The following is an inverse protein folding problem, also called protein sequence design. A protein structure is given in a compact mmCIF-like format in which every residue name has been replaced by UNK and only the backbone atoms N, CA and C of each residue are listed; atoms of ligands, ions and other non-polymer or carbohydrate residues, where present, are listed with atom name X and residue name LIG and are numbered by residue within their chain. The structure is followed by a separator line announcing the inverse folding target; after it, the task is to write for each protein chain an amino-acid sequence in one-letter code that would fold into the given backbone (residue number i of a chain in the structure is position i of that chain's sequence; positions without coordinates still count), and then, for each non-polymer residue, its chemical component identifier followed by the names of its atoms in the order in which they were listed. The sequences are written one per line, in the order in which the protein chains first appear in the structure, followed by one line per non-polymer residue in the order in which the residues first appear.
data_IF_139056116049
#
_entry.id   IF_139056116049
#
_cell.length_a   1.000
_cell.length_b   1.000
_cell.length_c   1.000
_cell.angle_alpha   90.00
_cell.angle_beta   90.00
_cell.angle_gamma   90.00
#
_symmetry.space_group_name_H-M   'P 1'
#
loop_
_entity.id
_entity.type
_entity.pdbx_description
1 polymer ?
#
# COMPACT_ATOMS: atom_id res chain seq x y z
N UNK A 1 27.92 -13.32 -26.25
CA UNK A 1 26.79 -13.05 -26.52
C UNK A 1 26.07 -13.46 -26.05
N UNK A 2 24.77 -12.52 -25.48
CA UNK A 2 23.23 -12.94 -25.01
C UNK A 2 23.88 -12.98 -22.75
N UNK A 3 22.71 -12.39 -22.14
CA UNK A 3 22.28 -11.56 -21.40
C UNK A 3 22.29 -11.61 -19.99
N UNK A 4 21.94 -11.08 -19.44
CA UNK A 4 22.11 -11.78 -17.24
C UNK A 4 20.45 -11.62 -17.28
N UNK A 5 20.28 -12.67 -16.59
CA UNK A 5 18.99 -12.62 -15.42
C UNK A 5 19.33 -12.28 -14.37
N UNK A 6 18.54 -10.98 -13.74
CA UNK A 6 18.83 -10.45 -12.42
C UNK A 6 17.71 -11.43 -11.94
N UNK A 7 18.86 -11.68 -10.56
CA UNK A 7 17.97 -11.85 -9.41
C UNK A 7 16.30 -11.20 -8.94
N UNK A 8 15.64 -11.29 -9.03
CA UNK A 8 13.94 -10.92 -7.94
C UNK A 8 14.73 -11.61 -6.64
N UNK A 9 14.40 -11.07 -5.83
CA UNK A 9 14.19 -11.83 -4.53
C UNK A 9 12.80 -12.14 -4.45
N UNK A 10 12.42 -13.11 -4.84
CA UNK A 10 11.51 -13.97 -3.89
C UNK A 10 12.29 -15.62 -2.81
N UNK A 11 12.17 -14.75 -1.72
CA UNK A 11 12.25 -16.05 -1.11
C UNK A 11 11.43 -16.47 0.46
N UNK A 12 11.18 -17.82 0.57
CA UNK A 12 9.84 -18.24 1.01
C UNK A 12 10.61 -19.02 2.52
N UNK A 13 9.19 -19.35 3.71
CA UNK A 13 9.66 -20.22 4.14
C UNK A 13 8.68 -20.73 4.45
N UNK A 14 8.36 -22.55 4.21
CA UNK A 14 7.81 -23.51 4.23
C UNK A 14 7.33 -24.08 5.26
N UNK A 15 5.93 -24.03 5.85
CA UNK A 15 5.75 -24.87 7.34
C UNK A 15 4.60 -26.11 6.80
N UNK A 16 4.68 -27.41 6.26
CA UNK A 16 3.75 -27.94 6.37
C UNK A 16 3.27 -28.46 7.51
N UNK A 17 1.86 -28.24 7.85
CA UNK A 17 1.42 -29.04 9.28
C UNK A 17 0.08 -29.49 8.33
N UNK A 18 0.35 -31.18 8.78
CA UNK A 18 -0.97 -32.06 7.95
C UNK A 18 -2.54 -31.41 8.76
N UNK A 19 -3.40 -31.42 7.55
CA UNK A 19 -4.48 -32.29 7.78
C UNK A 19 -5.17 -32.32 8.80
N UNK A 20 -6.50 -31.22 9.05
CA UNK A 20 -7.25 -31.48 9.34
C UNK A 20 -8.38 -31.20 8.39
N UNK A 21 -9.49 -32.25 8.02
CA UNK A 21 -10.86 -31.92 7.19
C UNK A 21 -11.71 -30.82 8.15
N UNK A 22 -12.15 -29.72 7.03
CA UNK A 22 -13.22 -29.01 7.24
C UNK A 22 -14.60 -29.61 6.86
N UNK A 23 -15.21 -30.28 7.95
CA UNK A 23 -16.00 -30.59 7.92
C UNK A 23 -17.17 -29.69 8.49
N UNK A 24 -18.52 -29.27 8.00
CA UNK A 24 -19.39 -28.02 8.55
C UNK A 24 -18.91 -26.66 8.96
N UNK A 25 -18.70 -26.02 7.82
CA UNK A 25 -18.68 -24.20 8.26
C UNK A 25 -19.99 -24.14 7.95
N UNK A 26 -20.31 -23.21 8.72
CA UNK A 26 -21.96 -22.45 8.74
C UNK A 26 -22.65 -22.09 7.16
N UNK A 27 -23.93 -22.35 7.11
CA UNK A 27 -24.29 -22.13 5.79
C UNK A 27 -24.60 -20.66 5.40
N UNK A 28 -23.84 -20.43 3.97
CA UNK A 28 -23.34 -18.53 4.13
C UNK A 28 -24.50 -17.66 4.55
N UNK A 29 -24.08 -17.09 5.37
CA UNK A 29 -24.54 -16.42 6.11
C UNK A 29 -24.84 -15.10 5.38
N UNK A 30 -26.42 -14.56 5.83
CA UNK A 30 -27.43 -13.90 5.01
C UNK A 30 -27.39 -12.41 5.42
N UNK A 31 -25.60 -11.89 4.36
CA UNK A 31 -25.51 -10.20 4.20
C UNK A 31 -25.83 -10.14 3.11
N UNK A 32 -27.13 -9.81 2.68
CA UNK A 32 -27.32 -9.42 1.10
C UNK A 32 -26.25 -8.32 0.46
N UNK A 33 -25.94 -8.99 -0.68
CA UNK A 33 -24.71 -8.18 -1.20
C UNK A 33 -25.18 -7.66 -2.39
N UNK A 34 -26.55 -7.16 -2.23
CA UNK A 34 -27.78 -7.32 -3.21
C UNK A 34 -27.64 -5.94 -4.60
N UNK A 35 -26.48 -4.77 -3.82
CA UNK A 35 -25.88 -3.83 -4.85
C UNK A 35 -24.51 -4.17 -5.01
N UNK A 36 -24.44 -4.19 -6.54
CA UNK A 36 -23.15 -3.96 -6.70
C UNK A 36 -22.11 -2.95 -6.48
N UNK A 37 -20.99 -3.34 -5.81
CA UNK A 37 -20.38 -1.95 -5.57
C UNK A 37 -19.85 -0.85 -6.74
N UNK A 38 -19.91 0.12 -6.98
CA UNK A 38 -19.51 0.62 -8.08
C UNK A 38 -18.13 1.43 -7.95
N UNK A 39 -17.32 0.50 -8.49
CA UNK A 39 -15.89 0.42 -8.53
C UNK A 39 -15.54 0.87 -10.01
N UNK A 40 -14.62 2.08 -9.70
CA UNK A 40 -14.31 2.79 -10.65
C UNK A 40 -12.97 3.30 -11.09
N UNK A 41 -12.65 3.78 -12.19
CA UNK A 41 -10.86 4.71 -12.30
C UNK A 41 -11.87 5.92 -12.63
N UNK A 42 -11.00 6.68 -12.38
CA UNK A 42 -11.35 8.03 -12.75
C UNK A 42 -10.34 8.20 -14.11
N UNK A 43 -10.99 9.12 -15.15
CA UNK A 43 -10.96 9.30 -16.55
C UNK A 43 -9.51 10.22 -16.28
N UNK A 44 -9.32 11.44 -15.70
CA UNK A 44 -7.85 11.99 -15.14
C UNK A 44 -7.12 11.43 -14.28
N UNK A 45 -6.21 11.76 -14.27
CA UNK A 45 -5.04 11.64 -13.67
C UNK A 45 -5.28 12.72 -12.13
N UNK A 46 -4.84 11.92 -11.16
CA UNK A 46 -4.67 12.71 -9.70
C UNK A 46 -3.63 13.15 -9.29
N UNK A 47 -3.75 14.96 -9.32
CA UNK A 47 -2.47 15.12 -8.75
C UNK A 47 -2.38 15.29 -7.44
N UNK A 48 -1.08 14.43 -6.75
CA UNK A 48 -1.14 14.82 -5.25
C UNK A 48 -0.89 15.97 -4.33
N UNK A 49 -0.38 16.69 -6.06
CA UNK A 49 -0.17 18.12 -5.21
C UNK A 49 -1.64 19.03 -5.08
N UNK A 50 -2.76 18.50 -5.52
CA UNK A 50 -3.90 19.30 -4.97
C UNK A 50 -4.53 18.00 -3.67
N UNK A 51 -4.52 18.54 -2.50
CA UNK A 51 -4.87 18.36 -1.28
C UNK A 51 -6.15 18.25 -1.34
N UNK A 52 -6.42 19.31 -1.29
CA UNK A 52 -7.90 20.18 -1.93
C UNK A 52 -8.90 19.06 -2.34
N UNK A 53 -8.61 18.55 -3.57
CA UNK A 53 -8.71 17.63 -4.60
C UNK A 53 -9.10 16.01 -4.06
N UNK A 54 -7.91 15.64 -2.82
CA UNK A 54 -7.58 14.14 -2.93
C UNK A 54 -9.05 14.08 -1.90
N UNK A 55 -8.56 15.53 -0.92
CA UNK A 55 -9.64 15.45 -0.23
C UNK A 55 -10.90 15.04 -0.29
N UNK A 56 -11.67 16.12 -0.99
CA UNK A 56 -12.64 16.00 -1.82
C UNK A 56 -13.16 14.61 -2.15
N UNK A 57 -12.26 13.92 -2.93
CA UNK A 57 -12.17 13.20 -4.10
C UNK A 57 -12.97 11.75 -3.06
N UNK A 58 -11.72 11.57 -1.67
CA UNK A 58 -11.68 11.01 -0.79
C UNK A 58 -13.47 10.79 0.24
N UNK A 59 -13.63 12.07 0.33
CA UNK A 59 -14.82 12.49 0.62
C UNK A 59 -16.25 11.76 0.47
N UNK A 60 -16.17 12.31 -0.83
CA UNK A 60 -17.00 11.57 -1.96
C UNK A 60 -17.08 9.97 -2.30
N UNK A 61 -15.81 9.29 -1.63
CA UNK A 61 -15.92 8.03 -1.90
C UNK A 61 -16.49 7.42 -0.50
N UNK A 62 -16.62 8.55 0.64
CA UNK A 62 -16.63 7.85 1.60
C UNK A 62 -18.19 8.40 1.93
N UNK A 63 -18.76 8.83 1.24
CA UNK A 63 -20.18 8.93 1.52
C UNK A 63 -21.32 7.43 0.24
N UNK A 64 -20.38 6.98 -0.09
CA UNK A 64 -20.90 5.35 -0.87
C UNK A 64 -21.21 4.59 0.58
N UNK A 65 -21.60 3.10 -0.53
CA UNK A 65 -21.94 2.58 0.68
C UNK A 65 -20.89 1.56 0.97
N UNK A 66 -20.80 0.71 1.52
CA UNK A 66 -19.76 0.10 2.35
C UNK A 66 -19.25 -1.01 1.15
N UNK A 67 -18.99 -0.95 0.10
CA UNK A 67 -18.53 -1.60 -1.00
C UNK A 67 -18.03 -0.52 -2.19
N UNK A 68 -18.35 0.59 -1.83
CA UNK A 68 -17.74 1.18 -2.92
C UNK A 68 -15.91 1.44 -2.87
N UNK A 69 -15.38 1.26 -4.11
CA UNK A 69 -13.86 2.54 -3.96
C UNK A 69 -13.65 2.48 -5.16
N UNK A 70 -12.63 3.95 -5.38
CA UNK A 70 -12.46 4.79 -6.62
C UNK A 70 -10.87 4.08 -6.91
N UNK A 71 -10.19 4.40 -8.05
CA UNK A 71 -8.70 4.15 -8.49
C UNK A 71 -8.84 5.50 -8.75
N UNK A 72 -7.71 6.20 -9.02
CA UNK A 72 -7.13 7.06 -9.71
C UNK A 72 -5.34 7.24 -10.73
N UNK A 73 -5.19 7.07 -11.60
CA UNK A 73 -3.80 7.12 -12.27
C UNK A 73 -3.31 8.56 -11.34
N UNK A 74 -1.69 7.76 -11.28
CA UNK A 74 -0.93 9.39 -10.26
C UNK A 74 -0.42 9.96 -11.62
N UNK A 75 -0.23 11.98 -11.55
CA UNK A 75 0.34 12.26 -12.21
C UNK A 75 2.00 12.27 -11.89
N UNK A 76 1.90 12.36 -10.51
CA UNK A 76 3.42 12.31 -10.08
C UNK A 76 4.14 11.10 -10.26
N UNK A 77 3.48 10.10 -10.06
CA UNK A 77 4.34 8.61 -10.09
C UNK A 77 3.76 7.45 -11.42
N UNK A 78 4.26 8.13 -12.51
CA UNK A 78 3.94 7.21 -13.74
C UNK A 78 3.15 5.73 -13.37
N UNK A 79 3.08 4.94 -14.04
CA UNK A 79 2.40 3.62 -13.85
C UNK A 79 2.14 3.10 -12.34
N UNK A 80 1.55 4.21 -11.61
CA UNK A 80 1.09 3.91 -10.06
C UNK A 80 -0.48 4.81 -10.07
N UNK A 81 -1.15 3.95 -9.87
CA UNK A 81 -2.91 4.40 -9.81
C UNK A 81 -2.98 4.47 -7.58
N UNK A 82 -3.88 5.52 -7.17
CA UNK A 82 -4.43 5.54 -5.72
C UNK A 82 -5.78 4.69 -5.88
N UNK A 83 -6.22 3.78 -5.02
CA UNK A 83 -7.89 3.36 -4.78
C UNK A 83 -8.40 3.41 -3.04
N UNK A 84 -8.82 4.53 -3.13
CA UNK A 84 -9.62 4.97 -1.73
C UNK A 84 -10.84 3.83 -1.88
N UNK A 85 -10.96 3.37 -1.06
CA UNK A 85 -12.00 2.49 -0.23
C UNK A 85 -13.01 3.27 0.99
N UNK A 86 -14.10 3.12 0.50
CA UNK A 86 -15.09 3.54 1.63
C UNK A 86 -14.94 3.20 2.96
N UNK A 87 -14.31 2.15 2.90
CA UNK A 87 -14.18 0.93 4.33
C UNK A 87 -13.02 0.25 4.76
N UNK A 88 -12.03 -0.07 5.21
CA UNK A 88 -10.95 -0.16 5.24
C UNK A 88 -11.58 -2.02 5.57
N UNK A 89 -12.47 -2.50 6.23
CA UNK A 89 -12.75 -3.99 5.83
C UNK A 89 -13.13 -4.51 4.88
N UNK A 90 -13.52 -3.66 3.94
CA UNK A 90 -13.97 -3.90 2.28
C UNK A 90 -11.98 -4.30 1.69
N UNK A 91 -11.62 -3.01 2.02
CA UNK A 91 -10.16 -2.60 1.53
C UNK A 91 -9.50 -4.40 1.55
N UNK A 92 -9.22 -4.71 3.52
CA UNK A 92 -8.72 -6.21 3.55
C UNK A 92 -9.68 -7.31 2.82
N UNK A 93 -10.81 -7.45 2.74
CA UNK A 93 -11.50 -8.59 1.89
C UNK A 93 -10.98 -8.62 0.22
N UNK A 94 -10.91 -7.18 -0.51
CA UNK A 94 -10.61 -7.25 -2.03
C UNK A 94 -8.69 -7.87 -1.56
N UNK A 95 -8.12 -7.41 -1.25
CA UNK A 95 -6.48 -7.90 -1.40
C UNK A 95 -6.57 -9.24 -0.29
N UNK A 96 -7.01 -9.51 0.35
CA UNK A 96 -6.87 -11.08 0.93
C UNK A 96 -7.89 -12.09 0.32
N UNK A 97 -8.41 -11.38 -1.05
CA UNK A 97 -9.13 -12.76 -2.13
C UNK A 97 -8.62 -12.53 -3.33
N UNK A 98 -7.41 -11.18 -3.92
CA UNK A 98 -7.03 -10.75 -5.45
C UNK A 98 -5.31 -11.34 -4.92
N UNK A 99 -4.76 -11.32 -4.14
CA UNK A 99 -3.20 -11.43 -3.77
C UNK A 99 -3.13 -13.02 -3.13
N UNK A 100 -2.56 -13.67 -3.73
CA UNK A 100 -2.38 -15.26 -3.14
C UNK A 100 -1.20 -14.92 -1.40
N UNK A 101 -0.73 -15.64 -1.44
CA UNK A 101 0.02 -15.91 0.00
C UNK A 101 0.95 -14.55 0.11
N UNK A 102 0.54 -13.14 0.12
CA UNK A 102 0.82 -11.98 -0.19
C UNK A 102 1.08 -12.07 1.71
N UNK A 103 2.12 -12.10 2.14
CA UNK A 103 2.71 -11.62 3.80
C UNK A 103 1.64 -10.57 4.43
N UNK A 104 0.49 -10.62 4.68
CA UNK A 104 -0.19 -9.24 5.74
C UNK A 104 0.67 -9.65 6.95
N UNK A 105 1.27 -8.49 7.53
CA UNK A 105 1.78 -8.09 8.57
C UNK A 105 1.11 -9.37 10.14
N UNK A 106 2.41 -9.82 10.43
CA UNK A 106 1.65 -11.03 11.31
C UNK A 106 0.83 -10.53 12.69
N UNK A 107 1.24 -9.46 13.27
CA UNK A 107 0.23 -8.98 13.96
C UNK A 107 -1.03 -9.09 14.23
N UNK A 108 -1.91 -8.73 12.72
CA UNK A 108 -3.31 -8.93 12.29
C UNK A 108 -3.97 -10.18 12.62
N UNK A 109 -3.53 -11.37 12.88
CA UNK A 109 -4.02 -12.18 13.51
C UNK A 109 -5.24 -12.51 14.47
N UNK A 110 -4.91 -11.97 15.48
CA UNK A 110 -5.49 -11.67 16.45
C UNK A 110 -6.27 -10.67 17.34
N UNK A 111 -6.75 -10.18 16.80
CA UNK A 111 -7.84 -9.17 17.35
C UNK A 111 -8.15 -8.08 16.02
N UNK A 112 -9.05 -8.44 15.27
CA UNK A 112 -9.88 -7.74 14.47
C UNK A 112 -9.74 -6.37 13.71
N UNK A 113 -8.59 -6.10 13.44
CA UNK A 113 -8.06 -5.08 13.16
C UNK A 113 -7.93 -4.63 11.61
N UNK A 114 -8.34 -3.78 11.22
CA UNK A 114 -8.30 -3.19 9.64
C UNK A 114 -6.60 -3.11 9.09
N UNK A 115 -6.62 -3.29 7.48
CA UNK A 115 -5.62 -2.74 6.95
C UNK A 115 -5.60 -1.25 6.61
N UNK A 116 -4.91 -0.64 6.97
CA UNK A 116 -4.78 0.74 6.65
C UNK A 116 -4.77 1.02 5.34
N UNK A 117 -3.65 0.49 4.85
CA UNK A 117 -3.18 0.52 3.46
C UNK A 117 -2.44 -0.53 3.12
N UNK A 118 -2.16 -0.71 1.75
CA UNK A 118 -1.31 -1.49 1.00
C UNK A 118 -0.80 -0.70 -0.08
N UNK A 119 0.70 -1.24 -0.01
CA UNK A 119 0.87 -1.09 -1.94
C UNK A 119 1.16 -2.40 -2.51
N UNK A 120 0.78 -2.79 -4.01
CA UNK A 120 1.13 -3.82 -4.17
C UNK A 120 1.33 -3.37 -6.04
N UNK A 121 2.14 -4.41 -6.16
CA UNK A 121 2.87 -4.39 -7.85
C UNK A 121 1.99 -5.17 -8.47
N UNK A 122 1.04 -4.48 -9.48
CA UNK A 122 0.58 -5.51 -10.21
C UNK A 122 0.69 -7.36 -10.89
N UNK A 123 1.90 -7.49 -11.10
CA UNK A 123 2.11 -8.26 -11.23
C UNK A 123 1.85 -9.70 -9.46
N UNK A 124 1.70 -8.89 -9.18
CA UNK A 124 1.36 -9.86 -7.60
C UNK A 124 -0.18 -10.22 -7.07
N UNK A 125 -0.79 -9.40 -8.13
CA UNK A 125 -2.48 -9.60 -8.32
C UNK A 125 -2.53 -10.79 -9.59
N UNK A 126 -2.40 -12.09 -9.02
CA UNK A 126 -2.81 -13.38 -9.11
C UNK A 126 -3.93 -12.89 -9.89
N UNK A 127 -4.39 -13.55 -11.12
CA UNK A 127 -5.78 -13.78 -11.69
C UNK A 127 -6.35 -14.90 -10.91
N UNK A 128 -6.66 -14.32 -9.37
CA UNK A 128 -7.62 -15.84 -8.73
C UNK A 128 -8.51 -16.27 -10.11
N UNK A 129 -8.38 -17.31 -10.12
CA UNK A 129 -9.05 -18.51 -10.79
C UNK A 129 -10.27 -18.35 -10.95
N UNK A 130 -11.19 -17.15 -11.28
CA UNK A 130 -12.83 -17.46 -10.98
C UNK A 130 -13.49 -18.30 -11.07
N UNK A 131 -12.79 -19.62 -11.70
CA UNK A 131 -13.44 -20.54 -12.25
C UNK A 131 -13.53 -21.91 -11.52
N UNK A 132 -12.47 -21.16 -9.84
CA UNK A 132 -12.39 -22.22 -8.88
C UNK A 132 -13.32 -21.88 -7.57
N UNK A 133 -13.99 -21.05 -7.65
CA UNK A 133 -14.62 -20.06 -6.67
C UNK A 133 -16.44 -21.09 -6.52
N UNK A 134 -16.56 -21.57 -5.33
CA UNK A 134 -17.45 -22.06 -5.11
C UNK A 134 -18.91 -21.63 -5.28
N UNK A 135 -19.58 -22.53 -6.43
CA UNK A 135 -21.13 -21.99 -6.78
C UNK A 135 -21.37 -20.88 -6.58
N UNK A 136 -21.92 -21.02 -5.36
CA UNK A 136 -22.48 -19.81 -4.27
C UNK A 136 -21.86 -18.33 -3.98
N UNK A 137 -20.36 -18.10 -3.87
CA UNK A 137 -18.96 -17.40 -4.48
C UNK A 137 -19.69 -16.55 -5.96
N UNK A 138 -19.96 -17.24 -6.77
CA UNK A 138 -20.20 -17.30 -8.39
C UNK A 138 -21.31 -16.55 -8.55
N UNK A 139 -22.49 -16.79 -7.65
CA UNK A 139 -23.87 -16.40 -7.94
C UNK A 139 -24.08 -14.91 -7.32
N UNK A 140 -23.08 -13.92 -6.47
CA UNK A 140 -22.37 -13.39 -5.56
C UNK A 140 -22.08 -12.14 -6.82
N UNK A 141 -22.30 -12.30 -7.77
CA UNK A 141 -21.51 -12.10 -9.04
C UNK A 141 -21.06 -10.75 -9.23
N UNK A 142 -21.26 -9.50 -8.30
CA UNK A 142 -21.07 -8.22 -7.92
C UNK A 142 -19.93 -7.59 -7.24
N UNK A 143 -19.03 -8.57 -6.99
CA UNK A 143 -17.81 -8.02 -6.95
C UNK A 143 -16.77 -8.02 -7.90
N UNK A 144 -16.86 -7.08 -8.35
CA UNK A 144 -16.15 -7.14 -9.39
C UNK A 144 -14.58 -6.27 -9.04
N UNK A 145 -13.13 -7.14 -9.35
CA UNK A 145 -12.12 -7.24 -9.35
C UNK A 145 -11.71 -6.49 -10.31
N UNK A 146 -12.78 -5.77 -11.51
CA UNK A 146 -12.84 -5.32 -12.66
C UNK A 146 -12.01 -4.15 -12.85
N UNK A 147 -11.74 -2.90 -11.54
CA UNK A 147 -10.98 -1.64 -11.59
C UNK A 147 -9.18 -2.39 -11.72
N UNK A 148 -9.03 -3.65 -11.05
CA UNK A 148 -8.04 -3.80 -10.28
C UNK A 148 -7.38 -4.42 -11.99
N UNK A 149 -8.24 -4.79 -12.50
CA UNK A 149 -7.73 -5.97 -13.80
C UNK A 149 -7.62 -4.58 -15.20
N UNK A 150 -8.31 -3.70 -14.87
CA UNK A 150 -8.42 -2.53 -15.77
C UNK A 150 -7.51 -1.76 -15.34
N UNK A 151 -7.14 -1.51 -14.48
CA UNK A 151 -5.50 -0.96 -14.29
C UNK A 151 -4.70 -1.65 -14.76
N UNK A 152 -4.39 -2.76 -14.45
CA UNK A 152 -3.63 -3.70 -15.29
C UNK A 152 -3.43 -3.70 -16.88
N UNK A 153 -4.57 -3.94 -17.02
CA UNK A 153 -4.96 -3.53 -18.81
C UNK A 153 -4.06 -1.84 -18.82
N UNK A 154 -4.55 -1.43 -18.81
CA UNK A 154 -4.25 0.04 -18.34
C UNK A 154 -2.75 0.23 -18.29
N UNK A 155 -1.84 -0.85 -18.33
CA UNK A 155 -0.33 -0.33 -17.97
C UNK A 155 -0.03 0.25 -16.62
N UNK A 156 -0.78 0.17 -15.18
CA UNK A 156 -0.26 -0.11 -14.01
C UNK A 156 0.68 -0.74 -13.47
N UNK A 157 1.75 -0.15 -13.07
CA UNK A 157 2.52 -1.29 -12.34
C UNK A 157 2.32 -1.47 -10.71
N UNK A 158 1.67 -0.23 -10.22
CA UNK A 158 1.61 0.08 -8.65
C UNK A 158 0.67 0.33 -8.42
N UNK A 159 0.01 -0.05 -7.72
CA UNK A 159 -1.51 0.09 -6.60
C UNK A 159 -0.76 0.56 -5.37
N UNK A 160 -1.64 1.69 -5.10
CA UNK A 160 -2.04 2.34 -3.78
C UNK A 160 -3.12 2.08 -3.32
N UNK A 161 -3.00 1.19 -2.02
CA UNK A 161 -4.56 1.57 -1.45
C UNK A 161 -4.92 1.90 -0.16
N UNK A 162 -6.09 2.35 -0.01
CA UNK A 162 -6.22 2.98 1.69
C UNK A 162 -7.61 2.98 1.75
N UNK A 163 -8.28 2.62 2.68
CA UNK A 163 -9.57 3.61 3.42
C UNK A 163 -9.66 5.21 3.43
N UNK A 164 -10.41 5.49 2.97
CA UNK A 164 -11.00 7.19 3.24
C UNK A 164 -10.42 7.50 5.06
N UNK A 165 -9.82 8.89 4.78
CA UNK A 165 -10.07 9.42 6.19
C UNK A 165 -8.62 8.90 6.94
N UNK A 166 -7.88 8.79 6.45
CA UNK A 166 -6.12 8.49 6.77
C UNK A 166 -5.57 9.24 6.02
N UNK A 167 -5.40 10.48 5.76
CA UNK A 167 -4.35 10.79 4.96
C UNK A 167 -2.53 10.22 5.00
N UNK A 168 -2.10 10.04 6.44
CA UNK A 168 -1.31 9.65 7.20
C UNK A 168 -0.91 8.64 6.50
N UNK A 169 -2.08 7.27 6.50
CA UNK A 169 -1.92 6.13 5.67
C UNK A 169 -1.46 5.94 4.51
N UNK A 170 -2.62 7.30 3.25
CA UNK A 170 -1.92 7.33 2.19
C UNK A 170 -1.00 7.91 2.03
N UNK A 171 -0.02 8.84 2.36
CA UNK A 171 0.77 9.40 2.77
C UNK A 171 2.27 8.03 2.88
N UNK A 172 2.14 7.59 3.88
CA UNK A 172 2.85 6.17 3.87
C UNK A 172 2.65 5.13 3.10
N UNK A 173 1.41 4.67 2.54
CA UNK A 173 1.13 4.12 1.19
C UNK A 173 2.07 4.41 -0.23
N UNK A 174 1.98 5.82 -0.48
CA UNK A 174 2.42 6.41 -1.34
C UNK A 174 4.02 6.73 -1.11
N UNK A 175 4.52 6.64 -0.16
CA UNK A 175 5.80 6.08 0.20
C UNK A 175 6.55 5.27 -0.33
N UNK A 176 6.01 4.23 -0.64
CA UNK A 176 6.62 2.80 -0.23
C UNK A 176 6.25 2.35 -2.34
N UNK A 177 5.04 3.36 -2.84
CA UNK A 177 5.14 3.64 -4.42
C UNK A 177 6.09 4.28 -4.78
N UNK A 178 6.53 5.17 -4.30
CA UNK A 178 7.61 5.99 -4.91
C UNK A 178 8.65 5.37 -4.48
N UNK A 179 9.18 4.46 -3.57
CA UNK A 179 10.51 3.95 -3.07
C UNK A 179 10.14 2.97 -4.41
N UNK A 180 9.26 1.71 -5.26
CA UNK A 180 9.63 0.89 -5.52
C UNK A 180 9.78 1.69 -7.92
N UNK A 181 9.55 2.68 -7.55
CA UNK A 181 9.04 3.17 -8.87
C UNK A 181 9.80 4.47 -9.06
N UNK A 182 10.57 4.94 -8.48
CA UNK A 182 12.22 5.79 -8.91
C UNK A 182 13.41 5.16 -8.28
N UNK A 183 13.74 4.37 -9.41
CA UNK A 183 15.41 3.93 -8.87
C UNK A 183 16.47 5.39 -8.29
N UNK A 184 15.74 5.96 -8.45
CA UNK A 184 16.94 7.14 -7.66
C UNK A 184 16.85 7.30 -6.22
N UNK A 185 15.70 7.48 -5.73
CA UNK A 185 14.88 7.79 -4.70
C UNK A 185 15.13 6.87 -4.25
N UNK A 186 15.31 5.06 -4.59
CA UNK A 186 15.78 3.50 -3.95
C UNK A 186 16.74 3.73 -3.44
N UNK A 187 17.62 4.24 -4.50
CA UNK A 187 19.41 4.00 -4.10
C UNK A 187 19.55 4.92 -3.05
N UNK A 188 19.27 6.26 -3.23
CA UNK A 188 19.53 7.17 -1.73
C UNK A 188 19.10 6.61 -0.49
N UNK A 189 17.79 6.11 -0.47
CA UNK A 189 17.12 5.67 0.87
C UNK A 189 18.02 4.71 1.37
N UNK A 190 18.53 3.55 0.38
CA UNK A 190 19.76 2.19 0.76
C UNK A 190 20.92 2.78 1.37
N UNK A 191 20.96 3.95 0.66
CA UNK A 191 22.64 4.53 0.78
C UNK A 191 22.27 4.93 1.87
N UNK A 192 21.30 5.35 2.79
CA UNK A 192 21.03 6.62 3.96
C UNK A 192 20.97 5.09 4.77
N UNK A 193 20.39 4.30 5.20
CA UNK A 193 19.87 3.21 5.61
C UNK A 193 21.27 2.43 5.71
N UNK A 194 22.40 2.40 4.84
CA UNK A 194 23.39 1.21 5.26
C UNK A 194 24.68 2.05 5.34
N UNK A 195 24.74 3.34 5.41
CA UNK A 195 26.20 4.19 5.76
C UNK A 195 25.76 5.26 6.15
N UNK A 196 24.43 5.91 6.71
CA UNK A 196 24.31 6.91 7.73
C UNK A 196 23.81 6.63 8.92
N UNK A 197 23.23 5.12 8.98
CA UNK A 197 22.91 4.48 10.16
C UNK A 197 24.13 3.62 10.43
N UNK A 198 24.03 3.76 12.15
CA UNK A 198 24.78 2.79 12.65
C UNK A 198 24.15 1.49 12.65
N UNK A 199 24.84 0.15 13.32
CA UNK A 199 24.28 -0.81 13.49
C UNK A 199 23.52 -0.91 14.74
N UNK A 200 23.67 -0.20 15.60
CA UNK A 200 23.06 -0.12 16.65
C UNK A 200 21.45 0.26 16.30
N UNK A 201 21.75 1.30 15.25
CA UNK A 201 20.28 2.24 14.72
C UNK A 201 19.43 1.56 14.10
N UNK A 202 20.00 1.05 13.33
CA UNK A 202 19.27 -0.24 12.02
C UNK A 202 17.96 -1.34 13.03
N UNK A 203 19.51 -1.70 14.17
CA UNK A 203 19.04 -2.25 15.31
C UNK A 203 17.65 -1.88 15.61
N UNK A 204 18.02 -0.84 16.47
CA UNK A 204 16.74 -0.59 17.24
C UNK A 204 15.25 -0.14 15.82
N UNK A 205 15.56 -0.17 14.77
CA UNK A 205 14.30 0.45 13.49
C UNK A 205 13.64 -1.42 13.44
N UNK A 206 14.83 -2.74 13.37
CA UNK A 206 14.65 -3.50 13.35
C UNK A 206 13.49 -4.15 14.46
N UNK A 207 14.13 -3.97 15.79
CA UNK A 207 13.31 -4.28 17.07
C UNK A 207 11.88 -4.19 17.25
N UNK A 208 11.69 -3.33 16.68
CA UNK A 208 10.26 -1.79 16.93
C UNK A 208 9.50 -2.47 15.56
N UNK A 209 10.06 -2.37 14.13
CA UNK A 209 9.24 -2.56 13.42
C UNK A 209 9.10 -4.40 13.84
N UNK A 210 9.90 -5.40 14.19
CA UNK A 210 9.90 -6.39 14.30
C UNK A 210 8.44 -6.70 14.68
N UNK A 211 7.48 -6.63 15.74
CA UNK A 211 6.57 -6.62 16.07
C UNK A 211 5.54 -6.79 15.20
N UNK A 212 5.83 -6.36 13.54
CA UNK A 212 4.51 -6.14 12.60
C UNK A 212 5.19 -7.00 11.04
N UNK A 213 6.48 -7.06 11.12
CA UNK A 213 7.73 -7.59 9.94
C UNK A 213 8.79 -8.34 10.50
N UNK A 214 8.95 -8.99 9.31
CA UNK A 214 10.24 -9.90 9.62
C UNK A 214 11.11 -9.24 9.45
N UNK A 215 11.93 -8.96 10.58
CA UNK A 215 13.25 -7.95 10.91
C UNK A 215 14.68 -8.84 9.98
N UNK A 216 14.35 -9.77 9.72
CA UNK A 216 15.31 -10.50 8.54
C UNK A 216 15.30 -9.82 7.05
N UNK A 217 14.33 -9.58 6.63
CA UNK A 217 14.11 -9.01 5.40
C UNK A 217 14.62 -7.27 5.34
N UNK A 218 15.99 -7.38 5.26
CA UNK A 218 16.27 -6.27 4.92
C UNK A 218 15.67 -5.38 4.05
N UNK A 219 14.95 -5.61 2.75
CA UNK A 219 14.56 -4.82 1.73
C UNK A 219 13.57 -4.18 2.54
N UNK A 220 12.43 -5.30 3.28
CA UNK A 220 11.11 -4.41 3.78
C UNK A 220 11.86 -3.44 4.77
N UNK A 221 12.71 -3.91 5.42
CA UNK A 221 13.32 -2.81 6.50
C UNK A 221 13.28 -1.44 6.09
N UNK A 222 14.17 -1.36 5.24
CA UNK A 222 14.60 -0.45 4.53
C UNK A 222 13.33 0.52 3.88
N UNK A 223 12.43 0.01 3.30
CA UNK A 223 11.51 0.53 2.54
C UNK A 223 10.27 1.03 4.37
N UNK A 224 10.14 0.08 4.86
CA UNK A 224 8.98 0.52 6.29
C UNK A 224 10.10 1.75 7.03
N UNK A 225 11.06 1.52 6.77
CA UNK A 225 12.42 2.90 7.55
C UNK A 225 11.50 4.03 6.58
N UNK A 226 11.97 3.93 5.61
CA UNK A 226 11.43 5.20 4.42
C UNK A 226 10.53 5.92 4.89
N UNK A 227 9.14 5.10 4.79
CA UNK A 227 7.56 5.72 4.88
C UNK A 227 7.55 6.10 6.24
N UNK A 228 7.75 5.97 7.53
CA UNK A 228 7.99 5.81 8.61
C UNK A 228 8.81 7.50 8.83
N UNK A 229 9.52 7.38 8.52
CA UNK A 229 10.51 8.62 8.71
C UNK A 229 10.28 10.16 7.37
N UNK A 230 9.80 9.60 6.47
CA UNK A 230 9.44 10.48 5.50
C UNK A 230 7.97 11.00 5.22
N UNK A 231 6.63 10.38 5.66
CA UNK A 231 5.51 11.02 6.01
C UNK A 231 5.29 12.32 7.07
N UNK A 232 4.69 13.09 6.53
CA UNK A 232 4.54 13.82 7.39
C UNK A 232 3.80 14.32 8.84
N UNK A 233 3.07 13.35 8.45
CA UNK A 233 2.19 12.93 10.26
C UNK A 233 3.46 11.79 11.04
N UNK A 234 3.50 12.09 11.82
CA UNK A 234 4.52 11.02 12.65
C UNK A 234 3.64 10.27 12.92
N UNK A 235 3.87 8.87 13.36
CA UNK A 235 3.33 7.38 14.02
C UNK A 235 4.13 7.42 14.66
N UNK A 236 4.07 6.46 16.38
CA UNK A 236 4.29 5.77 17.19
C UNK A 236 5.98 6.25 17.82
N UNK A 237 6.49 5.52 18.13
CA UNK A 237 7.90 5.51 19.15
C UNK A 237 9.11 6.31 18.86
N UNK A 238 9.02 6.94 17.79
CA UNK A 238 10.63 7.13 17.30
C UNK A 238 10.67 8.69 17.09
N UNK A 239 9.87 9.60 18.13
CA UNK A 239 9.69 10.57 18.01
C UNK A 239 10.83 11.88 17.21
N UNK A 240 11.67 11.41 18.39
CA UNK A 240 13.27 12.22 18.57
C UNK A 240 14.49 11.74 17.58
N UNK A 241 14.38 10.74 17.16
CA UNK A 241 15.67 10.07 15.97
C UNK A 241 15.09 10.24 14.68
N UNK A 242 13.75 10.38 14.79
CA UNK A 242 12.34 10.40 12.97
C UNK A 242 13.21 11.50 12.92
N UNK A 243 12.93 13.17 13.96
CA UNK A 243 13.24 13.92 13.08
C UNK A 243 14.66 14.00 12.92
N UNK A 244 15.60 14.10 13.17
CA UNK A 244 16.91 13.76 12.81
C UNK A 244 17.28 13.43 11.65
N UNK A 245 16.82 11.60 11.57
CA UNK A 245 16.89 10.88 10.62
C UNK A 245 16.36 11.74 8.99
N UNK A 246 14.95 12.55 9.34
CA UNK A 246 14.37 12.88 8.27
C UNK A 246 15.04 13.79 8.01
N UNK A 247 15.42 14.98 8.45
CA UNK A 247 16.41 15.99 8.14
C UNK A 247 17.45 15.60 7.68
N UNK A 248 18.05 14.66 7.31
CA UNK A 248 19.54 14.45 7.04
C UNK A 248 18.89 13.44 5.32
N UNK A 249 17.63 12.23 5.84
CA UNK A 249 17.45 12.09 4.54
C UNK A 249 17.06 12.69 3.62
N UNK A 250 16.43 13.60 3.72
CA UNK A 250 15.35 15.02 3.21
C UNK A 250 17.16 15.50 2.47
N UNK A 251 17.81 15.91 3.12
CA UNK A 251 18.77 16.07 2.48
C UNK A 251 19.76 15.34 1.73
N UNK A 252 19.78 14.24 1.55
CA UNK A 252 20.47 13.57 0.75
C UNK A 252 19.63 13.34 -0.30
N UNK A 253 18.69 13.32 0.00
CA UNK A 253 17.16 13.16 -1.41
C UNK A 253 17.64 14.72 -2.00
N UNK A 254 17.36 15.57 -1.78
CA UNK A 254 17.31 17.07 -2.42
C UNK A 254 18.78 17.05 -3.00
N UNK A 255 19.77 16.49 -2.71
CA UNK A 255 21.22 16.57 -3.44
C UNK A 255 21.66 15.44 -4.42
N UNK A 256 20.29 14.56 -4.61
CA UNK A 256 20.52 13.60 -5.64
C UNK A 256 19.61 13.80 -6.72
N UNK A 257 18.45 15.54 -6.55
CA UNK A 257 17.87 15.94 -7.32
C UNK A 257 16.43 15.12 -7.38
N UNK A 258 15.64 15.04 -6.33
CA UNK A 258 14.85 14.03 -6.03
C UNK A 258 13.87 14.62 -4.42
N UNK A 259 12.75 14.03 -4.52
CA UNK A 259 12.00 14.65 -2.99
C UNK A 259 10.78 13.22 -2.85
N UNK A 260 10.70 13.64 -1.46
CA UNK A 260 9.46 12.43 -1.03
C UNK A 260 8.35 12.74 -1.70
N UNK A 261 7.46 11.85 -2.02
CA UNK A 261 6.03 12.57 -2.25
C UNK A 261 5.52 12.91 -0.88
N UNK A 262 5.38 13.91 -1.06
CA UNK A 262 4.30 14.96 -0.17
C UNK A 262 3.28 15.50 -0.35
N UNK A 263 2.11 14.92 0.11
CA UNK A 263 0.93 15.45 0.12
C UNK A 263 1.17 16.55 0.14
N UNK A 264 1.48 17.45 -0.42
CA UNK A 264 1.75 19.05 0.10
C UNK A 264 0.75 20.18 0.43
N UNK A 265 1.42 20.62 1.45
CA UNK A 265 1.14 21.12 2.72
C UNK A 265 1.49 22.48 1.85
N UNK A 266 0.70 22.60 0.66
CA UNK A 266 0.72 24.09 -0.02
C UNK A 266 -0.91 24.44 0.64
N UNK A 267 -1.06 24.13 2.27
CA UNK A 267 -1.47 25.87 2.82
C UNK A 267 -0.90 27.03 3.07
N UNK A 268 0.49 27.18 1.77
CA UNK A 268 0.97 27.95 2.07
C UNK A 268 0.32 29.69 1.76
N UNK A 269 -0.04 30.00 2.59
CA UNK A 269 -0.06 31.43 2.60
C UNK A 269 -1.18 32.14 1.66
N UNK A 270 -2.37 32.89 0.99
CA UNK A 270 -2.73 33.56 0.49
C UNK A 270 -1.80 34.94 1.07
N UNK A 271 -1.22 35.25 0.05
CA UNK A 271 -0.14 36.86 0.08
C UNK A 271 -1.17 37.85 0.43
N UNK A 272 -1.41 38.40 1.37
CA UNK A 272 -1.81 39.90 1.18
C UNK A 272 -1.26 40.49 0.22
N UNK A 273 -2.12 40.95 -1.06
CA UNK A 273 -2.27 41.60 -2.17
C UNK A 273 -1.69 43.26 -1.11
#
# INVERSE_FOLDING_TARGET
MLHPRGLLAVLAVLSVVSGTAFADGPSCLERSWDEPGDARVLDEPLSLGDRAALLSWGAEVGKHSWNHYQCARLSELPGSALCLFSHGGMMNQVFERMVGDVEIPRSRHRQGNRLLGVDLRVEQIEQVAYDELPPCLVAERHFRATPLVELKQAGVDNVVASAWGNLATIEHELLHAQYFSDPRYKTVVHSFWRERLSEEQRGQVRRELGAQYDPANEDLMVNEFQAYVLQSTPRGWLLAERERWRALLLSDLEQAGTAPLALSSRLTASEPR
#
